data_IF_624125236304
#
_entry.id   IF_624125236304
#
_cell.length_a   1.000
_cell.length_b   1.000
_cell.length_c   1.000
_cell.angle_alpha   90.00
_cell.angle_beta   90.00
_cell.angle_gamma   90.00
#
_symmetry.space_group_name_H-M   'P 1'
#
loop_
_entity.id
_entity.type
_entity.pdbx_description
1 polymer ?
#
# COMPACT_ATOMS: atom_id res chain seq x y z
N UNK A 1 -40.79 22.94 -32.83
CA UNK A 1 -39.82 22.46 -33.34
C UNK A 1 -39.85 20.68 -33.42
N UNK A 2 -40.47 19.96 -33.57
CA UNK A 2 -40.38 18.68 -32.88
C UNK A 2 -38.84 17.92 -33.08
N UNK A 3 -38.57 17.24 -32.24
CA UNK A 3 -37.15 16.30 -32.42
C UNK A 3 -37.75 14.53 -31.90
N UNK A 4 -38.27 14.22 -32.93
CA UNK A 4 -37.83 12.59 -33.03
C UNK A 4 -37.49 11.31 -31.52
N UNK A 5 -38.31 10.67 -31.49
CA UNK A 5 -37.60 9.36 -30.70
C UNK A 5 -37.04 8.81 -31.61
N UNK A 6 -35.71 8.20 -31.49
CA UNK A 6 -35.03 7.27 -32.09
C UNK A 6 -34.15 6.09 -31.08
N UNK A 7 -34.62 4.94 -31.15
CA UNK A 7 -33.92 4.05 -30.77
C UNK A 7 -33.27 3.36 -29.85
N UNK A 8 -33.58 2.95 -28.75
CA UNK A 8 -33.53 1.96 -27.94
C UNK A 8 -32.10 0.64 -28.14
N UNK A 9 -31.01 1.48 -28.29
CA UNK A 9 -29.77 0.27 -28.43
C UNK A 9 -29.66 -0.39 -27.17
N UNK A 10 -30.02 -1.47 -26.71
CA UNK A 10 -30.15 -2.58 -26.45
C UNK A 10 -28.34 -3.40 -26.22
N UNK A 11 -27.51 -2.14 -25.70
CA UNK A 11 -25.84 -2.40 -25.76
C UNK A 11 -25.96 -4.40 -25.20
N UNK A 12 -25.31 -4.56 -25.74
CA UNK A 12 -25.46 -6.52 -25.89
C UNK A 12 -24.52 -6.50 -24.74
N UNK A 13 -24.84 -6.60 -23.45
CA UNK A 13 -23.63 -6.94 -22.25
C UNK A 13 -22.68 -8.29 -22.71
N UNK A 14 -21.75 -8.63 -23.53
CA UNK A 14 -20.61 -9.70 -24.00
C UNK A 14 -20.60 -9.34 -22.05
N UNK A 15 -20.75 -10.54 -21.23
CA UNK A 15 -20.31 -11.19 -19.97
C UNK A 15 -18.74 -11.17 -20.69
N UNK A 16 -17.61 -10.32 -20.36
CA UNK A 16 -16.66 -10.71 -20.22
C UNK A 16 -16.32 -11.52 -19.01
N UNK A 17 -15.86 -12.65 -19.63
CA UNK A 17 -15.59 -13.75 -18.04
C UNK A 17 -14.45 -13.25 -17.47
N UNK A 18 -14.38 -12.79 -15.89
CA UNK A 18 -13.58 -12.04 -15.08
C UNK A 18 -12.54 -13.43 -15.01
N UNK A 19 -11.17 -13.24 -15.53
CA UNK A 19 -10.42 -14.45 -15.61
C UNK A 19 -9.75 -14.01 -14.60
N UNK A 20 -10.10 -14.99 -12.94
CA UNK A 20 -9.28 -14.37 -12.09
C UNK A 20 -7.76 -14.94 -12.34
N UNK A 21 -7.15 -13.18 -12.38
CA UNK A 21 -5.73 -13.42 -12.57
C UNK A 21 -5.11 -14.12 -11.46
N UNK A 22 -4.88 -15.33 -11.88
CA UNK A 22 -3.64 -15.50 -10.84
C UNK A 22 -2.74 -14.19 -10.61
N UNK A 23 -2.36 -14.32 -8.91
CA UNK A 23 -1.59 -12.72 -8.79
C UNK A 23 -0.22 -13.20 -9.44
N UNK A 24 0.37 -12.51 -9.92
CA UNK A 24 1.73 -12.24 -10.78
C UNK A 24 2.29 -11.96 -9.90
N UNK A 25 3.27 -12.59 -9.78
CA UNK A 25 4.86 -12.44 -8.95
C UNK A 25 4.99 -11.11 -9.16
N UNK A 26 5.18 -10.27 -8.37
CA UNK A 26 5.06 -9.05 -7.55
C UNK A 26 6.55 -8.42 -8.04
N UNK A 27 7.24 -7.36 -8.76
CA UNK A 27 8.73 -7.29 -9.04
C UNK A 27 9.54 -6.48 -7.51
N UNK A 28 10.78 -6.86 -7.62
CA UNK A 28 11.38 -6.09 -6.01
C UNK A 28 11.08 -4.66 -6.25
N UNK A 29 10.99 -4.19 -7.13
CA UNK A 29 10.73 -2.88 -6.91
C UNK A 29 9.73 -2.16 -6.97
N UNK A 30 8.07 -3.29 -6.86
CA UNK A 30 6.43 -2.82 -6.90
C UNK A 30 6.50 -3.02 -5.62
N UNK A 31 5.93 -1.24 -5.32
CA UNK A 31 5.58 -0.84 -3.56
C UNK A 31 4.09 -0.47 -3.64
N UNK A 32 2.93 -1.11 -2.64
CA UNK A 32 1.74 -0.26 -2.47
C UNK A 32 1.92 0.61 -1.66
N UNK A 33 1.02 2.06 -1.68
CA UNK A 33 1.38 2.99 -0.20
C UNK A 33 0.34 2.66 0.35
N UNK A 34 0.78 2.55 2.13
CA UNK A 34 -0.05 1.85 3.21
C UNK A 34 0.04 3.04 4.39
N UNK A 35 -1.04 2.90 5.50
CA UNK A 35 -0.83 3.05 6.33
C UNK A 35 -0.44 2.32 7.06
N UNK A 36 0.48 2.18 8.45
CA UNK A 36 0.94 1.20 9.37
C UNK A 36 0.48 1.75 10.71
N UNK A 37 -0.11 1.06 11.05
CA UNK A 37 -0.63 0.91 12.55
C UNK A 37 0.15 0.09 13.68
N UNK A 38 0.71 0.79 14.66
CA UNK A 38 2.25 -0.30 15.52
C UNK A 38 1.71 -0.63 16.91
N UNK A 39 1.47 -1.97 16.83
CA UNK A 39 1.30 -1.87 18.35
C UNK A 39 2.83 -2.36 19.15
N UNK A 40 3.11 -1.23 19.72
CA UNK A 40 4.61 -1.07 20.74
C UNK A 40 4.64 -2.41 21.89
N UNK A 41 3.54 -3.03 22.21
CA UNK A 41 3.26 -3.89 23.33
C UNK A 41 3.24 -5.54 22.42
N UNK A 42 3.54 -5.58 21.15
CA UNK A 42 3.36 -6.79 20.81
C UNK A 42 4.38 -6.66 19.87
N UNK A 43 5.07 -5.71 19.68
CA UNK A 43 5.82 -5.34 18.24
C UNK A 43 5.28 -5.63 16.90
N UNK A 44 4.23 -5.93 16.53
CA UNK A 44 3.39 -5.88 15.58
C UNK A 44 3.44 -4.22 14.03
N UNK A 45 3.11 -4.62 13.49
CA UNK A 45 2.84 -3.39 12.29
C UNK A 45 1.97 -3.99 11.60
N UNK A 46 1.09 -3.42 11.26
CA UNK A 46 -0.31 -3.52 10.96
C UNK A 46 -0.79 -2.92 9.69
N UNK A 47 -1.53 -3.15 8.36
CA UNK A 47 -1.48 -2.11 7.68
C UNK A 47 -2.71 -3.24 6.34
N UNK A 48 -3.47 -2.41 5.65
CA UNK A 48 -4.14 -2.94 4.96
C UNK A 48 -3.34 -3.05 3.07
N UNK A 49 -3.20 -4.43 2.56
CA UNK A 49 -3.05 -4.36 1.08
C UNK A 49 -3.90 -4.70 0.37
N UNK A 50 -4.58 -4.89 -0.77
CA UNK A 50 -5.24 -5.26 -1.82
C UNK A 50 -6.73 -5.65 -0.80
N UNK A 51 -7.26 -5.37 -0.10
CA UNK A 51 -8.17 -5.30 0.93
C UNK A 51 -8.02 -6.74 2.17
N UNK A 52 -6.81 -6.99 2.22
CA UNK A 52 -6.39 -8.08 3.06
C UNK A 52 -5.63 -6.78 4.08
N UNK A 53 -6.12 -7.56 5.81
CA UNK A 53 -5.11 -6.98 6.55
C UNK A 53 -3.88 -7.80 7.26
N UNK A 54 -2.86 -7.34 6.88
CA UNK A 54 -1.43 -7.82 6.77
C UNK A 54 -1.29 -7.62 8.08
N UNK A 55 -0.41 -8.77 8.51
CA UNK A 55 0.25 -8.27 10.00
C UNK A 55 1.96 -9.13 10.02
N UNK A 56 2.75 -8.25 10.42
CA UNK A 56 3.89 -8.14 10.47
C UNK A 56 4.89 -7.87 11.52
N UNK A 57 6.05 -8.03 12.10
CA UNK A 57 6.53 -8.00 13.20
C UNK A 57 8.24 -7.43 12.93
N UNK A 58 8.30 -6.18 13.87
CA UNK A 58 9.96 -5.77 14.42
C UNK A 58 10.41 -5.64 15.39
N UNK A 59 11.20 -6.13 15.43
CA UNK A 59 12.44 -6.12 16.76
C UNK A 59 12.57 -4.57 17.00
N UNK A 60 11.87 -3.49 16.63
CA UNK A 60 12.15 -2.12 17.02
C UNK A 60 10.91 -1.27 16.84
N UNK A 61 10.03 -1.98 17.04
CA UNK A 61 8.40 -1.01 16.62
C UNK A 61 8.58 0.09 16.99
N UNK A 62 9.33 0.56 17.99
CA UNK A 62 9.66 2.11 18.17
C UNK A 62 10.35 3.25 17.38
N UNK A 63 11.15 2.47 16.66
CA UNK A 63 11.94 3.30 15.73
C UNK A 63 11.34 3.31 14.65
N UNK A 64 9.86 2.13 14.46
CA UNK A 64 9.08 3.07 13.02
C UNK A 64 8.17 3.52 13.52
N UNK A 65 7.58 3.56 14.51
CA UNK A 65 6.73 4.90 15.56
C UNK A 65 7.50 6.16 15.33
N UNK A 66 8.50 6.13 15.79
CA UNK A 66 9.62 7.52 16.05
C UNK A 66 9.77 8.10 14.44
N UNK A 67 10.08 7.27 13.32
CA UNK A 67 9.54 7.86 12.02
C UNK A 67 8.38 8.07 11.49
N UNK A 68 7.70 7.39 11.58
CA UNK A 68 6.29 7.59 11.10
C UNK A 68 5.72 8.79 12.00
N UNK A 69 5.91 9.40 13.07
CA UNK A 69 5.43 10.72 13.57
C UNK A 69 6.46 12.32 13.10
N UNK A 70 7.43 11.34 12.20
CA UNK A 70 8.39 12.58 11.48
C UNK A 70 8.28 12.52 9.77
N UNK A 71 6.82 11.56 9.17
CA UNK A 71 7.18 11.07 7.94
C UNK A 71 6.30 12.16 6.96
N UNK A 72 6.42 12.34 5.92
CA UNK A 72 5.99 13.17 4.98
C UNK A 72 5.94 12.87 3.75
N UNK A 73 5.74 11.78 3.99
CA UNK A 73 4.95 11.39 2.32
C UNK A 73 4.28 9.82 3.15
N UNK A 74 3.45 9.37 2.30
CA UNK A 74 2.90 7.66 2.32
C UNK A 74 3.60 6.55 2.22
N UNK A 75 3.64 6.26 3.70
CA UNK A 75 4.71 5.10 3.55
C UNK A 75 4.64 4.03 2.38
N UNK A 76 5.74 3.60 2.08
CA UNK A 76 5.96 2.50 0.93
C UNK A 76 6.44 1.07 1.49
N UNK A 77 5.02 -0.02 1.08
CA UNK A 77 5.47 -1.14 1.25
C UNK A 77 6.09 -2.38 0.18
N UNK A 78 7.02 -2.73 0.19
CA UNK A 78 7.81 -3.76 -0.96
C UNK A 78 7.55 -5.27 -0.48
N UNK A 79 6.24 -5.47 -1.01
CA UNK A 79 5.80 -7.30 -0.43
C UNK A 79 6.88 -8.20 -0.77
N UNK A 80 7.42 -7.94 -2.24
CA UNK A 80 8.69 -9.25 -2.26
C UNK A 80 9.53 -9.20 -1.41
N UNK A 81 10.03 -7.78 -0.58
CA UNK A 81 11.52 -7.78 0.05
C UNK A 81 10.95 -7.90 0.94
N UNK A 82 9.53 -7.29 1.76
CA UNK A 82 8.77 -7.37 3.25
C UNK A 82 9.44 -5.91 3.84
N UNK A 83 10.23 -4.75 2.60
CA UNK A 83 10.79 -3.77 3.64
C UNK A 83 9.63 -2.88 3.56
N UNK A 84 9.60 -2.17 4.79
CA UNK A 84 8.83 -1.00 4.49
C UNK A 84 9.90 0.42 4.44
N UNK A 85 9.56 1.08 3.94
CA UNK A 85 9.85 2.74 3.38
C UNK A 85 9.46 3.41 3.81
N UNK A 86 9.76 4.38 4.62
CA UNK A 86 9.01 5.44 5.51
C UNK A 86 10.01 7.05 4.75
N UNK A 87 9.43 8.16 4.20
CA UNK A 87 10.20 9.53 4.06
C UNK A 87 9.89 9.65 4.93
N UNK A 88 11.03 10.70 6.06
CA UNK A 88 11.14 11.32 7.09
C UNK A 88 11.34 12.56 6.94
N UNK A 89 11.08 13.43 7.54
CA UNK A 89 11.70 14.97 7.91
C UNK A 89 13.16 14.99 8.29
N UNK A 90 14.08 15.73 7.28
CA UNK A 90 15.27 16.28 7.54
C UNK A 90 15.69 17.23 7.73
N UNK A 91 16.37 18.05 8.58
CA UNK A 91 16.97 19.58 7.74
C UNK A 91 17.50 19.54 6.84
N UNK A 92 17.41 20.70 6.12
CA UNK A 92 18.46 20.77 4.69
C UNK A 92 17.80 19.85 3.31
N UNK A 93 16.69 19.12 3.94
CA UNK A 93 16.16 17.84 2.97
C UNK A 93 15.06 18.16 2.90
N UNK A 94 14.54 18.70 1.58
CA UNK A 94 13.13 19.43 1.23
C UNK A 94 12.22 18.30 0.89
N UNK A 95 12.79 17.42 0.18
CA UNK A 95 12.41 15.88 0.12
C UNK A 95 11.82 14.80 1.20
N UNK A 96 13.00 15.52 2.56
CA UNK A 96 12.66 14.27 3.08
C UNK A 96 14.01 13.10 3.12
N UNK A 97 14.12 12.37 3.26
CA UNK A 97 14.96 11.23 3.92
C UNK A 97 14.67 10.08 3.92
N UNK A 98 14.82 8.88 3.30
CA UNK A 98 14.86 7.24 3.71
C UNK A 98 15.28 6.85 4.83
N UNK A 99 14.23 5.82 5.11
CA UNK A 99 14.09 5.20 6.59
C UNK A 99 13.60 3.94 5.81
N UNK A 100 14.54 2.82 6.40
CA UNK A 100 13.81 1.44 5.71
C UNK A 100 13.73 0.16 6.99
N UNK A 101 13.18 -0.58 6.97
CA UNK A 101 12.43 -1.23 7.57
C UNK A 101 12.14 -2.70 7.23
N UNK A 102 12.83 -3.92 8.04
CA UNK A 102 12.79 -5.33 7.42
C UNK A 102 11.97 -5.62 8.00
N UNK A 103 10.39 -5.87 7.91
CA UNK A 103 9.63 -6.64 8.50
C UNK A 103 9.66 -8.26 8.28
N UNK A 104 9.44 -8.69 9.71
CA UNK A 104 9.44 -10.42 9.99
C UNK A 104 8.10 -10.52 9.63
N UNK A 105 7.90 -11.57 8.89
CA UNK A 105 6.58 -12.66 9.54
C UNK A 105 6.17 -12.46 10.95
N UNK A 106 4.74 -12.37 11.39
CA UNK A 106 4.55 -12.48 12.63
C UNK A 106 4.18 -14.26 13.35
#
# INVERSE_FOLDING_TARGET
MPFENGATAIADRTTQPSTLLSPRPRRVDEFVRVIPGVDLSQGSVTFVVDGNLERYWHHEPRLITQALSKAVQPARWFPATRKLTLTVAATGHRAGVQRHFILSAF
#
